data_IF_682051463604
#
_entry.id   IF_682051463604
#
_cell.length_a   1.000
_cell.length_b   1.000
_cell.length_c   1.000
_cell.angle_alpha   90.00
_cell.angle_beta   90.00
_cell.angle_gamma   90.00
#
_symmetry.space_group_name_H-M   'P 1'
#
loop_
_entity.id
_entity.type
_entity.pdbx_description
1 polymer ?
#
# COMPACT_ATOMS: atom_id res chain seq x y z
N UNK A 1 -0.02 -16.53 0.02
CA UNK A 1 0.98 -15.07 0.11
C UNK A 1 0.23 -14.12 1.26
N UNK A 2 0.74 -14.07 2.18
CA UNK A 2 0.36 -13.33 3.46
C UNK A 2 1.80 -12.43 3.96
N UNK A 3 1.39 -11.32 4.36
CA UNK A 3 1.74 -10.00 5.38
C UNK A 3 1.88 -10.21 6.34
N UNK A 4 2.57 -9.95 7.69
CA UNK A 4 2.18 -9.88 8.95
C UNK A 4 2.52 -8.65 9.36
N UNK A 5 1.12 -7.60 9.91
CA UNK A 5 1.49 -6.47 10.02
C UNK A 5 2.50 -6.58 12.03
N UNK A 6 3.38 -5.93 12.04
CA UNK A 6 4.05 -5.91 13.48
C UNK A 6 3.94 -4.84 14.36
N UNK A 7 3.20 -3.79 13.65
CA UNK A 7 3.01 -2.55 13.93
C UNK A 7 2.73 -1.26 12.87
N UNK A 8 1.31 -1.39 13.21
CA UNK A 8 0.25 -0.87 12.09
C UNK A 8 0.65 0.45 11.87
N UNK A 9 1.23 1.13 12.84
CA UNK A 9 2.13 3.01 12.55
C UNK A 9 1.18 3.76 13.06
N UNK A 10 0.91 4.82 12.55
CA UNK A 10 0.00 5.68 12.94
C UNK A 10 -1.43 5.49 12.72
N UNK A 11 -1.60 5.60 11.14
CA UNK A 11 -2.90 5.22 10.94
C UNK A 11 -2.45 4.35 9.21
N UNK A 12 -3.15 3.25 9.54
CA UNK A 12 -2.82 2.36 8.03
C UNK A 12 -4.21 1.61 8.20
N UNK A 13 -4.56 1.86 6.66
CA UNK A 13 -6.03 0.84 6.22
C UNK A 13 -5.39 0.79 4.77
N UNK A 14 -6.84 -0.37 4.41
CA UNK A 14 -6.54 -1.06 3.36
C UNK A 14 -7.96 -0.22 2.42
N UNK A 15 -7.50 0.74 1.81
CA UNK A 15 -8.28 1.09 0.57
C UNK A 15 -8.10 0.67 -0.97
N UNK A 16 -9.07 1.19 -1.54
CA UNK A 16 -9.27 1.08 -3.02
C UNK A 16 -9.14 2.17 -3.72
N UNK A 17 -10.10 2.34 -4.74
CA UNK A 17 -10.79 3.62 -5.53
C UNK A 17 -12.03 4.02 -4.75
N UNK A 18 -12.62 3.31 -3.70
CA UNK A 18 -13.68 3.94 -3.28
C UNK A 18 -15.32 2.98 -4.24
N UNK A 19 -16.23 3.21 -3.93
CA UNK A 19 -17.43 2.83 -3.66
C UNK A 19 -18.55 3.54 -5.09
N UNK A 20 -17.60 3.83 -6.58
CA UNK A 20 -18.32 4.13 -7.05
C UNK A 20 -19.62 4.08 -7.59
N UNK A 21 -20.48 4.36 -7.69
CA UNK A 21 -21.94 3.16 -8.45
C UNK A 21 -22.91 2.82 -7.47
N UNK A 22 -22.29 3.46 -5.79
CA UNK A 22 -23.28 2.26 -4.36
C UNK A 22 -23.83 3.79 -3.90
N UNK A 23 -23.98 5.06 -4.51
CA UNK A 23 -24.19 6.12 -3.91
C UNK A 23 -26.33 5.57 -4.09
N UNK A 24 -26.66 5.36 -5.28
CA UNK A 24 -27.83 5.32 -5.20
C UNK A 24 -28.35 4.20 -4.27
N UNK A 25 -27.82 3.01 -3.51
CA UNK A 25 -27.85 2.85 -2.21
C UNK A 25 -27.92 3.29 -1.12
N UNK A 26 -27.40 4.88 -1.50
CA UNK A 26 -26.97 5.23 0.31
C UNK A 26 -26.02 4.89 0.69
N UNK A 27 -24.97 4.41 -0.10
CA UNK A 27 -23.04 3.70 -0.22
C UNK A 27 -22.42 5.11 -0.52
N UNK A 28 -21.84 5.79 0.70
CA UNK A 28 -20.92 6.78 -0.05
C UNK A 28 -19.55 6.47 -0.50
N UNK A 29 -19.38 7.33 -1.37
CA UNK A 29 -17.88 7.09 -2.02
C UNK A 29 -16.83 7.25 -0.66
N UNK A 30 -16.13 6.28 -0.77
CA UNK A 30 -14.84 6.27 0.38
C UNK A 30 -14.12 5.89 -0.54
N UNK A 31 -12.65 5.66 -0.45
CA UNK A 31 -11.37 4.89 -1.13
C UNK A 31 -9.83 5.77 -0.08
N UNK A 32 -9.09 5.42 -1.16
CA UNK A 32 -7.88 6.33 -1.05
C UNK A 32 -8.05 7.86 -1.25
N UNK A 33 -6.95 8.59 -0.36
CA UNK A 33 -7.24 10.10 -0.49
C UNK A 33 -6.39 10.33 -1.64
N UNK A 34 -5.48 9.00 -1.98
CA UNK A 34 -4.78 10.00 -3.18
C UNK A 34 -4.70 8.99 -3.91
N UNK A 35 -5.75 8.82 -5.11
CA UNK A 35 -6.52 8.23 -5.93
C UNK A 35 -5.20 7.87 -7.40
N UNK A 36 -4.24 8.73 -7.39
CA UNK A 36 -3.25 8.72 -8.39
C UNK A 36 -1.94 8.08 -8.14
N UNK A 37 -1.48 8.47 -6.97
CA UNK A 37 -0.60 7.46 -6.30
C UNK A 37 -0.90 5.97 -5.51
N UNK A 38 -2.51 5.81 -5.44
CA UNK A 38 -2.56 4.10 -5.49
C UNK A 38 -2.76 3.08 -6.71
N UNK A 39 -3.05 4.30 -7.72
CA UNK A 39 -3.10 3.62 -9.08
C UNK A 39 -1.49 3.21 -9.72
N UNK A 40 -0.68 4.26 -9.47
CA UNK A 40 0.55 3.82 -9.78
C UNK A 40 1.42 3.09 -9.63
N UNK A 41 1.27 2.40 -7.84
CA UNK A 41 1.39 1.70 -7.06
C UNK A 41 0.93 0.53 -7.43
N UNK A 42 -0.16 0.11 -7.98
CA UNK A 42 -0.76 -0.91 -8.59
C UNK A 42 0.17 -1.11 -9.82
N UNK A 43 0.02 -0.06 -11.04
CA UNK A 43 0.85 -0.16 -12.03
C UNK A 43 2.40 -0.70 -12.00
N UNK A 44 3.18 -0.29 -11.25
CA UNK A 44 4.37 -0.57 -11.21
C UNK A 44 4.84 -2.34 -10.52
N UNK A 45 3.53 -2.58 -9.85
CA UNK A 45 3.96 -4.36 -9.36
C UNK A 45 2.68 -4.84 -10.51
N UNK A 46 2.37 -4.30 -11.75
CA UNK A 46 1.81 -5.29 -12.11
C UNK A 46 0.50 -5.84 -12.05
N UNK A 47 -0.29 -4.58 -10.87
CA UNK A 47 -1.78 -5.04 -10.60
C UNK A 47 -2.86 -4.19 -11.57
N UNK A 48 -4.28 -4.39 -11.34
CA UNK A 48 -5.23 -3.78 -11.79
C UNK A 48 -4.69 -2.30 -11.31
N UNK A 49 -5.25 -0.96 -11.39
CA UNK A 49 -5.38 0.23 -10.89
C UNK A 49 -6.32 0.26 -9.63
N UNK A 50 -7.17 -0.23 -9.81
CA UNK A 50 -8.00 -0.45 -8.93
C UNK A 50 -8.42 -1.22 -8.02
N UNK A 51 -7.18 -2.51 -7.75
CA UNK A 51 -6.63 -3.12 -6.84
C UNK A 51 -6.68 -2.35 -5.24
N UNK A 52 -6.42 -2.81 -4.25
CA UNK A 52 -6.46 -2.38 -2.59
C UNK A 52 -5.06 -2.47 -2.56
N UNK A 53 -4.74 -1.10 -1.39
CA UNK A 53 -3.35 -0.88 -1.13
C UNK A 53 -3.26 -0.51 0.26
N UNK A 54 -2.09 -0.90 0.99
CA UNK A 54 -2.21 0.06 2.39
C UNK A 54 -1.82 1.39 2.47
N UNK A 55 -2.55 2.07 2.81
CA UNK A 55 -2.90 3.37 2.97
C UNK A 55 -1.92 4.05 4.34
N UNK A 56 -0.96 4.66 4.66
CA UNK A 56 -0.48 5.09 5.54
C UNK A 56 -0.17 6.49 5.92
N UNK A 57 -0.81 7.00 6.65
CA UNK A 57 -0.63 8.40 6.81
C UNK A 57 0.23 8.74 8.18
N UNK A 58 1.37 9.54 7.78
CA UNK A 58 2.30 10.14 8.71
C UNK A 58 2.94 9.14 9.12
N UNK A 59 2.78 8.16 9.96
CA UNK A 59 4.21 6.96 10.24
C UNK A 59 3.12 5.74 9.51
N UNK A 60 4.46 5.35 8.53
CA UNK A 60 3.86 3.82 8.19
C UNK A 60 4.25 2.84 8.69
N UNK A 61 3.61 1.73 8.69
CA UNK A 61 3.62 0.29 9.32
C UNK A 61 4.92 -0.48 9.16
N UNK A 62 5.11 -1.30 10.33
CA UNK A 62 6.20 -2.18 10.10
C UNK A 62 5.76 -3.71 9.58
N UNK A 63 5.97 -4.56 8.68
CA UNK A 63 5.75 -5.32 8.35
C UNK A 63 6.16 -6.15 8.09
N UNK A 64 5.90 -7.68 8.28
CA UNK A 64 6.82 -8.80 7.73
C UNK A 64 6.22 -9.92 6.22
N UNK A 65 7.22 -9.94 5.53
CA UNK A 65 6.57 -10.59 4.25
C UNK A 65 6.87 -11.90 4.50
N UNK A 66 5.61 -12.66 4.59
CA UNK A 66 5.39 -14.27 4.61
C UNK A 66 5.91 -15.06 3.42
N UNK A 67 6.35 -14.63 2.37
CA UNK A 67 6.25 -14.94 1.42
C UNK A 67 6.92 -13.97 0.32
N UNK A 68 7.92 -14.40 -0.63
CA UNK A 68 8.27 -13.56 -1.97
C UNK A 68 7.12 -13.02 -2.00
N UNK A 69 7.47 -11.60 -2.68
CA UNK A 69 6.94 -10.59 -3.56
C UNK A 69 7.38 -9.23 -3.87
N UNK A 70 6.69 -8.76 -4.24
CA UNK A 70 6.82 -7.18 -5.18
C UNK A 70 6.19 -6.58 -4.22
N UNK A 71 7.15 -4.98 -4.12
CA UNK A 71 6.13 -4.26 -3.42
C UNK A 71 6.67 -2.99 -4.02
N UNK A 72 5.64 -2.00 -4.17
CA UNK A 72 6.02 -0.18 -4.67
C UNK A 72 5.28 0.58 -3.60
N UNK A 73 5.61 1.70 -2.87
CA UNK A 73 5.47 2.66 -2.57
C UNK A 73 5.60 3.87 -3.46
N UNK A 74 4.22 4.50 -3.29
CA UNK A 74 3.69 5.89 -3.78
C UNK A 74 3.19 6.85 -3.37
N UNK A 75 3.23 8.23 -3.00
CA UNK A 75 2.78 9.25 -2.43
C UNK A 75 4.03 9.82 -2.31
N UNK A 76 3.89 10.62 -0.26
CA UNK A 76 4.68 11.18 0.09
C UNK A 76 5.68 9.82 0.60
N UNK A 77 7.02 10.61 0.70
CA UNK A 77 8.32 9.66 0.83
C UNK A 77 8.30 10.07 2.94
N UNK A 78 8.04 8.56 3.69
CA UNK A 78 7.89 8.31 4.98
C UNK A 78 9.43 7.75 5.39
N UNK A 79 10.10 7.61 4.69
CA UNK A 79 11.45 6.83 4.64
C UNK A 79 11.25 5.64 5.02
N UNK A 80 10.75 4.57 4.03
CA UNK A 80 10.95 3.31 3.94
C UNK A 80 12.18 2.99 3.92
N UNK A 81 11.99 1.82 4.97
CA UNK A 81 13.43 0.86 4.44
C UNK A 81 13.15 -0.82 4.59
N UNK A 82 13.79 -1.71 4.19
CA UNK A 82 13.53 -2.80 3.86
C UNK A 82 15.03 -3.36 4.56
N UNK A 83 15.05 -4.16 5.93
CA UNK A 83 15.63 -4.97 6.41
C UNK A 83 16.69 -3.67 6.73
N UNK A 84 16.25 -2.92 7.48
CA UNK A 84 16.84 -1.28 8.13
C UNK A 84 17.72 -0.89 6.76
N UNK A 85 17.78 -1.04 5.79
CA UNK A 85 18.16 -0.39 4.29
C UNK A 85 16.96 0.45 3.44
N UNK A 86 17.99 1.96 3.53
CA UNK A 86 17.10 2.53 2.71
C UNK A 86 16.41 1.95 1.11
N UNK A 87 14.83 2.26 0.75
CA UNK A 87 14.28 1.47 -0.64
C UNK A 87 13.85 2.78 -1.14
N UNK A 88 13.94 3.03 -2.64
CA UNK A 88 12.91 4.62 -3.11
C UNK A 88 11.83 4.58 -3.27
N UNK A 89 10.96 5.49 -3.43
CA UNK A 89 9.73 5.20 -3.44
C UNK A 89 9.34 5.20 -5.01
N UNK A 90 8.01 4.71 -5.77
CA UNK A 90 8.17 4.79 -7.08
C UNK A 90 8.81 3.94 -8.03
N UNK A 91 9.17 2.66 -7.31
CA UNK A 91 9.64 1.45 -8.00
C UNK A 91 9.23 0.38 -6.94
N UNK A 92 9.25 -0.69 -8.46
CA UNK A 92 8.95 -2.03 -7.74
C UNK A 92 10.45 -2.67 -7.27
N UNK A 93 10.08 -2.92 -5.95
CA UNK A 93 11.24 -3.64 -4.96
C UNK A 93 10.65 -4.93 -5.04
N UNK A 94 11.57 -5.99 -5.35
CA UNK A 94 11.32 -7.36 -4.65
C UNK A 94 11.82 -7.63 -3.39
N UNK A 95 10.67 -8.35 -2.90
CA UNK A 95 11.01 -8.76 -1.02
C UNK A 95 10.85 -9.88 -1.13
N UNK A 96 12.00 -10.82 0.16
CA UNK A 96 11.76 -12.22 0.57
C UNK A 96 10.73 -12.15 1.40
N UNK A 97 10.79 -13.69 1.82
CA UNK A 97 9.80 -14.25 3.12
C UNK A 97 10.89 -13.95 4.16
N UNK A 98 10.29 -13.68 5.10
CA UNK A 98 11.09 -13.02 6.07
C UNK A 98 11.83 -11.71 6.14
N UNK A 99 11.39 -11.21 5.30
CA UNK A 99 12.15 -9.40 5.68
C UNK A 99 11.02 -8.60 5.95
N UNK A 100 11.56 -7.25 6.41
CA UNK A 100 10.24 -6.53 7.07
C UNK A 100 10.94 -5.20 6.98
#
# INVERSE_FOLDING_TARGET
MSITILNPGMLTSVQDLGRIGYQQFGVSVSGVMDPRSASIANILVDNDEGEAVLECTMMGPHLRFDAPNIIAITGGDLGATLDGQSIDTYRAVPVNAGQT
#
